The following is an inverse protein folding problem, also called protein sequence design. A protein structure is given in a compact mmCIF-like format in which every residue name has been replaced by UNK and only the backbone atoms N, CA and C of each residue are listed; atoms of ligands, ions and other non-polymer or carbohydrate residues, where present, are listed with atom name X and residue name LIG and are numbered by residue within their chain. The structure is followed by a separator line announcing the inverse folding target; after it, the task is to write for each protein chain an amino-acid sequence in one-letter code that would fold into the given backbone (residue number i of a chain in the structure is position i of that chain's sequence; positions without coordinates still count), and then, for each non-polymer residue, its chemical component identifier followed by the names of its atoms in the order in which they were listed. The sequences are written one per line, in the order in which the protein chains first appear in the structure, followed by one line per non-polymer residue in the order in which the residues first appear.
data_IF_651648822066
#
_entry.id   IF_651648822066
#
_cell.length_a   1.000
_cell.length_b   1.000
_cell.length_c   1.000
_cell.angle_alpha   90.00
_cell.angle_beta   90.00
_cell.angle_gamma   90.00
#
_symmetry.space_group_name_H-M   'P 1'
#
loop_
_entity.id
_entity.type
_entity.pdbx_description
1 polymer ?
#
# COMPACT_ATOMS: atom_id res chain seq x y z
N UNK A 1 26.47 -18.63 4.84
CA UNK A 1 25.96 -18.89 3.35
C UNK A 1 25.24 -17.60 2.52
N UNK A 2 24.20 -17.27 3.76
CA UNK A 2 23.63 -16.17 3.50
C UNK A 2 24.12 -14.78 3.43
N UNK A 3 24.85 -14.32 4.34
CA UNK A 3 26.05 -13.32 4.75
C UNK A 3 27.06 -13.11 3.33
N UNK A 4 27.72 -14.12 2.69
CA UNK A 4 28.67 -14.13 2.06
C UNK A 4 27.77 -13.49 0.70
N UNK A 5 26.57 -13.99 0.11
CA UNK A 5 25.97 -13.56 -0.82
C UNK A 5 25.50 -12.24 -1.04
N UNK A 6 24.80 -11.65 0.84
CA UNK A 6 24.35 -10.31 0.36
C UNK A 6 25.93 -9.56 0.79
N UNK A 7 27.25 -9.68 0.75
CA UNK A 7 28.45 -8.99 1.09
C UNK A 7 29.23 -9.39 -0.88
N UNK A 8 28.61 -9.92 -1.20
CA UNK A 8 29.26 -10.32 -2.72
C UNK A 8 28.31 -9.31 -3.47
N UNK A 9 26.87 -9.22 -3.17
CA UNK A 9 25.90 -8.01 -3.90
C UNK A 9 25.93 -6.75 -3.55
N UNK A 10 26.43 -6.09 -1.90
CA UNK A 10 26.51 -4.94 -1.80
C UNK A 10 28.17 -4.81 -1.91
N UNK A 11 29.10 -5.66 -2.08
CA UNK A 11 30.61 -5.17 -2.80
C UNK A 11 30.32 -4.46 -3.93
N UNK A 12 29.26 -4.62 -4.94
CA UNK A 12 29.44 -3.70 -6.33
C UNK A 12 29.16 -2.19 -6.26
N UNK A 13 28.44 -1.89 -5.31
CA UNK A 13 27.58 -0.75 -5.26
C UNK A 13 28.30 0.15 -3.79
N UNK A 14 28.82 0.86 -4.81
CA UNK A 14 29.28 2.34 -4.03
C UNK A 14 28.15 3.49 -3.37
N UNK A 15 27.63 3.33 -1.92
CA UNK A 15 26.63 4.03 -1.71
C UNK A 15 27.52 5.56 -2.19
N UNK A 16 28.52 6.27 -2.19
CA UNK A 16 28.62 7.43 -2.55
C UNK A 16 28.20 7.70 -4.43
N UNK A 17 28.35 6.86 -4.70
CA UNK A 17 28.05 6.72 -6.72
C UNK A 17 26.55 7.33 -6.41
N UNK A 18 25.28 6.06 -5.94
CA UNK A 18 23.95 6.43 -5.98
C UNK A 18 23.86 7.61 -4.90
N UNK A 19 24.12 8.30 -4.25
CA UNK A 19 24.39 9.50 -3.79
C UNK A 19 24.90 10.32 -4.64
N UNK A 20 25.70 10.44 -5.21
CA UNK A 20 26.17 11.33 -6.34
C UNK A 20 25.63 11.34 -7.94
N UNK A 21 24.53 10.07 -7.71
CA UNK A 21 23.61 10.03 -9.17
C UNK A 21 22.35 10.53 -9.17
N UNK A 22 22.12 10.46 -7.52
CA UNK A 22 20.87 11.03 -7.06
C UNK A 22 20.62 12.39 -7.05
N UNK A 23 22.21 13.11 -6.65
CA UNK A 23 21.75 14.47 -6.52
C UNK A 23 22.32 15.21 -7.99
N UNK A 24 22.59 14.36 -8.96
CA UNK A 24 23.42 14.47 -10.37
C UNK A 24 21.87 14.88 -11.38
N UNK A 25 20.73 13.74 -10.90
CA UNK A 25 19.34 13.68 -11.47
C UNK A 25 18.39 14.96 -10.92
N UNK A 26 18.58 15.14 -9.46
CA UNK A 26 17.77 15.87 -8.65
C UNK A 26 18.61 17.11 -9.05
N UNK A 27 19.47 17.62 -9.34
CA UNK A 27 20.33 18.75 -10.29
C UNK A 27 19.63 19.37 -11.54
N UNK A 28 20.01 18.06 -12.29
CA UNK A 28 18.79 17.93 -13.52
C UNK A 28 18.09 18.44 -13.49
N UNK A 29 17.03 17.90 -13.25
CA UNK A 29 15.64 18.14 -12.87
C UNK A 29 15.20 19.46 -12.73
N UNK A 30 15.90 20.00 -11.36
CA UNK A 30 16.04 21.52 -10.92
C UNK A 30 16.14 22.44 -12.03
N UNK A 31 17.62 22.23 -12.75
CA UNK A 31 17.71 23.12 -14.00
C UNK A 31 16.73 23.14 -14.97
N UNK A 32 16.03 22.04 -15.33
CA UNK A 32 15.10 22.19 -16.45
C UNK A 32 13.85 22.81 -16.19
N UNK A 33 13.43 22.68 -14.82
CA UNK A 33 12.35 23.49 -14.08
C UNK A 33 12.56 25.02 -13.96
N UNK A 34 14.13 25.16 -13.75
CA UNK A 34 14.04 27.08 -13.89
C UNK A 34 14.30 27.51 -14.98
N UNK A 35 14.70 26.77 -16.22
CA UNK A 35 15.11 27.11 -17.61
C UNK A 35 13.58 27.33 -17.91
N UNK A 36 12.41 26.42 -17.65
CA UNK A 36 10.89 26.22 -18.11
C UNK A 36 10.42 27.49 -17.67
N UNK A 37 10.54 28.20 -16.31
CA UNK A 37 10.14 29.08 -15.18
C UNK A 37 10.66 30.09 -16.19
N UNK A 38 11.89 30.34 -16.78
CA UNK A 38 12.59 31.42 -17.00
C UNK A 38 11.74 32.31 -18.59
N UNK A 39 11.26 30.98 -19.39
CA UNK A 39 10.62 30.96 -20.49
C UNK A 39 9.28 31.65 -20.43
N UNK A 40 8.61 30.74 -19.46
CA UNK A 40 7.24 31.40 -18.99
C UNK A 40 7.37 32.72 -18.71
N UNK A 41 8.11 33.33 -17.93
CA UNK A 41 8.51 34.71 -17.44
C UNK A 41 8.76 35.89 -18.25
N UNK A 42 9.55 35.26 -19.46
CA UNK A 42 10.05 36.23 -20.48
C UNK A 42 8.54 36.00 -21.50
N UNK A 43 7.64 35.10 -21.68
CA UNK A 43 6.60 34.86 -22.46
C UNK A 43 5.46 36.60 -21.57
N UNK A 44 5.18 36.11 -20.33
CA UNK A 44 4.64 36.78 -19.69
C UNK A 44 5.20 38.44 -19.57
N UNK A 45 6.30 38.85 -19.81
CA UNK A 45 6.64 40.18 -19.82
C UNK A 45 6.50 40.59 -21.36
N UNK A 46 6.76 40.09 -22.36
CA UNK A 46 6.67 40.31 -23.64
C UNK A 46 5.01 40.30 -23.82
N UNK A 47 4.02 40.17 -23.10
CA UNK A 47 2.34 40.10 -23.49
C UNK A 47 2.33 40.83 -22.88
N UNK A 48 2.69 41.39 -21.09
CA UNK A 48 2.62 42.65 -20.81
C UNK A 48 2.81 44.05 -21.53
N UNK A 49 4.06 43.70 -21.88
CA UNK A 49 4.52 44.84 -22.77
C UNK A 49 3.51 44.94 -24.13
N UNK A 50 3.48 44.34 -24.71
CA UNK A 50 2.47 44.09 -26.09
C UNK A 50 1.45 44.70 -25.52
N UNK A 51 0.19 44.52 -24.49
CA UNK A 51 -1.02 44.80 -24.54
C UNK A 51 -0.69 46.36 -23.85
N UNK A 52 0.53 46.63 -22.89
CA UNK A 52 0.67 48.16 -23.09
C UNK A 52 0.68 48.95 -24.24
N UNK A 53 1.57 48.70 -25.01
CA UNK A 53 1.72 49.50 -26.46
C UNK A 53 0.41 49.27 -26.83
N UNK A 54 -0.39 48.27 -27.26
CA UNK A 54 -1.58 48.39 -27.90
C UNK A 54 -2.61 49.58 -27.31
N UNK A 55 -2.66 49.12 -25.63
CA UNK A 55 -3.26 50.60 -25.10
C UNK A 55 -2.97 51.64 -25.35
N UNK A 56 -1.47 52.34 -24.94
CA UNK A 56 -1.29 53.53 -25.50
C UNK A 56 -1.35 53.70 -26.66
N UNK A 57 -1.41 53.36 -27.83
CA UNK A 57 -1.80 53.46 -28.93
C UNK A 57 -2.83 53.98 -29.30
N UNK A 58 -3.93 52.91 -29.04
CA UNK A 58 -5.81 53.24 -28.92
C UNK A 58 -6.18 54.28 -27.79
N UNK A 59 -5.28 54.85 -27.01
CA UNK A 59 -5.76 56.15 -25.76
C UNK A 59 -5.08 56.91 -26.72
N UNK A 60 -3.59 57.29 -27.55
CA UNK A 60 -3.47 58.42 -28.27
C UNK A 60 -4.45 58.93 -29.27
N UNK A 61 -4.75 57.79 -30.14
CA UNK A 61 -6.29 57.11 -31.09
C UNK A 61 -6.89 58.35 -31.02
N UNK A 62 -7.77 57.63 -29.89
CA UNK A 62 -9.24 58.28 -28.92
C UNK A 62 -8.55 60.01 -28.63
N UNK A 63 -7.24 60.18 -27.83
CA UNK A 63 -6.66 61.56 -27.60
C UNK A 63 -6.92 62.67 -28.76
N UNK A 64 -6.48 62.16 -29.68
CA UNK A 64 -6.41 62.90 -31.22
C UNK A 64 -7.97 63.07 -32.18
N UNK A 65 -8.65 62.33 -31.74
CA UNK A 65 -10.10 62.15 -32.66
C UNK A 65 -11.48 63.05 -31.94
N UNK A 66 -10.85 63.25 -30.35
CA UNK A 66 -11.71 64.58 -29.81
C UNK A 66 -11.27 65.90 -30.24
N UNK A 67 -9.81 66.06 -30.27
CA UNK A 67 -9.51 67.64 -30.68
C UNK A 67 -9.69 68.13 -31.88
N UNK A 68 -10.10 67.33 -33.42
CA UNK A 68 -9.68 67.84 -34.54
C UNK A 68 -11.55 67.41 -35.10
N UNK A 69 -11.95 67.74 -35.92
CA UNK A 69 -13.51 67.96 -36.27
C UNK A 69 -13.63 67.37 -37.99
N UNK A 70 -12.26 67.27 -38.26
CA UNK A 70 -11.73 66.82 -39.78
C UNK A 70 -10.39 65.79 -39.49
N UNK A 71 -10.11 64.98 -39.57
CA UNK A 71 -9.26 64.10 -39.51
C UNK A 71 -9.90 62.88 -41.08
N UNK A 72 -8.87 63.39 -42.14
CA UNK A 72 -8.86 62.85 -43.65
C UNK A 72 -8.26 61.71 -43.93
N UNK A 73 -7.85 60.76 -42.79
CA UNK A 73 -7.37 59.88 -42.54
C UNK A 73 -7.85 58.44 -42.29
N UNK A 74 -8.18 57.80 -43.44
CA UNK A 74 -8.86 56.38 -44.00
C UNK A 74 -8.88 55.33 -43.35
N UNK A 75 -8.50 55.47 -42.16
CA UNK A 75 -8.00 53.68 -41.28
C UNK A 75 -9.23 53.60 -39.67
N UNK A 76 -10.08 52.96 -40.66
CA UNK A 76 -11.42 52.23 -39.39
C UNK A 76 -10.69 51.23 -38.67
N UNK A 77 -10.72 51.67 -37.34
CA UNK A 77 -10.40 50.36 -36.38
C UNK A 77 -11.48 48.92 -36.94
N UNK A 78 -10.51 47.93 -37.18
CA UNK A 78 -11.49 46.79 -37.30
C UNK A 78 -11.57 45.77 -36.13
N UNK A 79 -12.70 46.28 -35.27
CA UNK A 79 -13.15 45.47 -34.32
C UNK A 79 -13.14 44.21 -34.78
N UNK A 80 -13.63 43.70 -35.00
CA UNK A 80 -14.03 42.16 -35.45
C UNK A 80 -12.69 40.93 -35.84
N UNK A 81 -11.49 42.08 -36.71
CA UNK A 81 -10.42 41.28 -36.44
C UNK A 81 -9.42 41.52 -35.48
N UNK A 82 -9.33 42.41 -34.77
CA UNK A 82 -9.18 42.21 -33.38
C UNK A 82 -9.35 41.28 -31.90
N UNK A 83 -10.71 41.48 -32.56
CA UNK A 83 -11.58 40.43 -31.25
C UNK A 83 -11.20 38.98 -31.75
N UNK A 84 -11.32 38.50 -33.07
CA UNK A 84 -10.56 37.33 -33.50
C UNK A 84 -8.99 36.78 -33.30
N UNK A 85 -8.37 37.64 -33.87
CA UNK A 85 -7.14 37.96 -33.02
C UNK A 85 -7.05 37.22 -31.56
N UNK A 86 -7.28 38.45 -30.64
CA UNK A 86 -7.26 37.85 -29.41
C UNK A 86 -7.76 36.93 -28.51
N UNK A 87 -8.89 36.50 -29.09
CA UNK A 87 -9.73 34.70 -29.24
C UNK A 87 -8.32 33.61 -29.89
N UNK A 88 -8.30 33.82 -30.57
CA UNK A 88 -7.46 33.35 -31.80
C UNK A 88 -5.79 32.83 -30.46
N UNK A 89 -5.30 34.29 -29.74
CA UNK A 89 -4.74 33.78 -28.58
C UNK A 89 -4.50 33.42 -27.95
N UNK A 90 -5.61 33.64 -27.16
CA UNK A 90 -5.90 33.01 -25.56
C UNK A 90 -6.40 31.63 -26.03
N UNK A 91 -6.42 31.16 -27.01
CA UNK A 91 -7.05 29.76 -27.38
C UNK A 91 -5.40 28.84 -27.45
N UNK A 92 -4.70 29.53 -28.06
CA UNK A 92 -3.33 28.68 -28.49
C UNK A 92 -2.70 28.99 -26.95
N UNK A 93 -2.54 30.01 -26.11
CA UNK A 93 -1.86 29.86 -25.19
C UNK A 93 -2.50 29.01 -23.83
N UNK A 94 -3.81 28.57 -23.69
CA UNK A 94 -4.80 27.76 -22.79
C UNK A 94 -4.37 26.26 -23.39
N UNK A 95 -3.90 25.74 -25.04
CA UNK A 95 -4.08 24.68 -25.57
C UNK A 95 -2.46 24.38 -24.66
N UNK A 96 -1.44 25.52 -25.16
CA UNK A 96 0.24 25.23 -24.31
C UNK A 96 -0.03 24.66 -23.00
N UNK A 97 -0.50 25.74 -22.34
CA UNK A 97 -0.76 25.31 -21.01
C UNK A 97 -1.42 23.90 -20.48
N UNK A 98 -2.38 23.31 -21.60
CA UNK A 98 -3.17 22.27 -21.16
C UNK A 98 -1.64 20.96 -21.41
N UNK A 99 -1.09 21.30 -22.28
CA UNK A 99 -0.21 20.43 -22.61
C UNK A 99 0.74 20.23 -21.99
N UNK A 100 1.14 21.08 -21.26
CA UNK A 100 2.36 21.08 -20.25
C UNK A 100 1.75 20.43 -19.13
N UNK A 101 0.53 20.75 -18.88
CA UNK A 101 0.36 20.16 -17.01
C UNK A 101 -0.07 18.70 -17.33
N UNK A 102 -0.90 18.31 -18.40
CA UNK A 102 -0.95 16.90 -18.79
C UNK A 102 0.33 16.34 -18.76
N UNK A 103 1.72 16.49 -19.68
CA UNK A 103 2.66 16.05 -19.52
C UNK A 103 3.20 15.68 -18.34
N UNK A 104 3.02 17.07 -17.51
CA UNK A 104 3.52 16.42 -16.08
C UNK A 104 2.69 16.00 -14.83
N UNK A 105 1.79 15.64 -15.28
CA UNK A 105 0.76 15.01 -14.68
C UNK A 105 0.71 13.20 -15.03
N UNK A 106 1.17 12.98 -16.16
CA UNK A 106 1.52 11.72 -16.57
C UNK A 106 3.00 11.05 -15.90
N UNK A 107 3.52 12.45 -16.14
CA UNK A 107 5.36 11.50 -15.51
C UNK A 107 4.82 11.58 -13.86
N UNK A 108 4.38 12.04 -13.37
CA UNK A 108 4.22 11.74 -11.47
C UNK A 108 4.12 10.41 -11.21
N UNK A 109 3.34 9.47 -11.64
CA UNK A 109 3.41 7.95 -11.47
C UNK A 109 4.67 7.32 -11.95
N UNK A 110 5.45 7.67 -12.96
CA UNK A 110 6.85 6.84 -12.84
C UNK A 110 7.97 6.88 -11.84
N UNK A 111 7.33 8.12 -10.51
CA UNK A 111 8.26 7.54 -9.49
C UNK A 111 8.10 6.79 -8.63
N UNK A 112 9.41 5.35 -8.87
CA UNK A 112 9.05 4.33 -7.98
C UNK A 112 8.97 4.59 -6.57
N UNK A 113 8.69 3.71 -5.88
CA UNK A 113 9.24 4.22 -4.40
C UNK A 113 10.51 3.43 -3.82
N UNK A 114 11.18 3.86 -2.81
CA UNK A 114 12.73 3.52 -2.76
C UNK A 114 12.23 2.35 -2.47
N UNK A 115 11.15 1.88 -2.05
CA UNK A 115 11.42 0.32 -1.48
C UNK A 115 11.30 -1.02 -2.74
N UNK A 116 11.13 -0.16 -3.76
CA UNK A 116 11.92 -0.61 -5.54
C UNK A 116 13.00 -1.38 -5.56
N UNK A 117 13.75 -0.70 -5.04
CA UNK A 117 15.30 -0.36 -5.74
C UNK A 117 16.42 -1.18 -4.33
N UNK A 118 15.45 -1.57 -3.51
CA UNK A 118 15.99 -2.65 -2.40
C UNK A 118 15.78 -4.06 -2.45
N UNK A 119 16.85 -4.96 -2.72
CA UNK A 119 16.75 -6.12 -2.82
C UNK A 119 16.49 -6.93 -1.02
N UNK A 120 15.11 -5.96 -0.28
CA UNK A 120 15.13 -7.37 0.40
C UNK A 120 14.45 -8.84 -0.19
N UNK A 121 15.46 -9.86 0.22
CA UNK A 121 14.56 -11.03 -0.04
C UNK A 121 13.22 -11.07 0.49
N UNK A 122 12.44 -10.47 -0.68
CA UNK A 122 11.25 -10.36 -0.99
C UNK A 122 10.09 -11.62 0.06
N UNK A 123 10.61 -12.08 1.26
CA UNK A 123 9.95 -12.78 1.92
C UNK A 123 8.06 -12.08 1.57
N UNK A 124 7.78 -11.56 0.42
CA UNK A 124 6.40 -11.38 -0.13
C UNK A 124 5.79 -12.54 -0.15
N UNK A 125 4.37 -12.13 -0.84
CA UNK A 125 3.31 -13.45 -0.64
C UNK A 125 4.38 -14.62 -1.48
N UNK A 126 4.56 -14.45 -2.14
CA UNK A 126 5.61 -15.38 -3.19
C UNK A 126 6.56 -16.39 -2.40
N UNK A 127 6.87 -15.79 -1.50
CA UNK A 127 7.21 -16.76 -0.07
C UNK A 127 6.82 -17.49 0.88
N UNK A 128 7.11 -18.15 1.63
CA UNK A 128 6.02 -18.53 2.98
C UNK A 128 6.25 -17.19 3.57
N UNK A 129 4.65 -16.82 3.69
CA UNK A 129 4.22 -15.87 4.78
C UNK A 129 4.68 -16.06 6.18
N UNK A 130 5.12 -16.81 6.54
CA UNK A 130 6.10 -17.19 7.37
C UNK A 130 7.64 -16.82 7.67
N UNK A 131 8.01 -15.57 8.12
CA UNK A 131 9.18 -14.88 8.11
C UNK A 131 9.87 -15.62 9.38
N UNK A 132 9.59 -16.30 9.84
CA UNK A 132 10.56 -17.08 11.01
C UNK A 132 10.12 -18.31 10.77
N UNK A 133 11.80 -19.41 11.29
CA UNK A 133 11.46 -20.43 11.65
C UNK A 133 10.77 -21.01 12.86
N UNK A 134 10.33 -20.18 13.61
CA UNK A 134 9.62 -20.61 14.78
C UNK A 134 8.10 -20.17 14.80
N UNK A 135 7.60 -20.61 15.59
CA UNK A 135 6.25 -20.79 16.00
C UNK A 135 6.05 -19.95 17.24
N UNK A 136 5.56 -19.11 17.73
CA UNK A 136 4.91 -18.29 18.50
C UNK A 136 3.58 -18.38 19.54
N UNK A 137 2.98 -18.32 20.72
CA UNK A 137 2.32 -18.66 21.17
C UNK A 137 2.59 -18.00 22.59
N UNK A 138 1.57 -17.48 23.40
CA UNK A 138 1.26 -17.16 24.69
C UNK A 138 0.82 -18.39 25.12
N UNK A 139 1.42 -18.88 26.19
CA UNK A 139 0.81 -19.66 27.55
C UNK A 139 -0.62 -19.48 27.81
N UNK A 140 -1.81 -20.08 27.52
CA UNK A 140 -2.77 -19.82 28.03
C UNK A 140 -2.93 -19.04 29.81
N UNK A 141 -3.88 -18.05 29.97
CA UNK A 141 -3.93 -17.52 31.86
C UNK A 141 -2.66 -17.07 31.98
N UNK A 142 -1.38 -16.60 31.38
CA UNK A 142 -0.48 -16.32 31.40
C UNK A 142 0.08 -15.40 30.62
N UNK A 143 2.01 -14.12 30.92
CA UNK A 143 2.34 -13.49 30.00
C UNK A 143 3.49 -14.05 29.20
N UNK A 144 3.54 -15.22 29.50
CA UNK A 144 4.35 -16.15 29.58
C UNK A 144 4.30 -16.33 27.40
N UNK A 145 5.20 -15.82 27.12
CA UNK A 145 5.65 -16.13 25.35
C UNK A 145 6.55 -17.12 25.32
N UNK A 146 6.32 -18.31 24.42
CA UNK A 146 7.46 -19.35 24.19
C UNK A 146 7.64 -18.98 22.76
N UNK A 147 8.54 -19.39 21.93
CA UNK A 147 9.07 -19.93 20.41
C UNK A 147 8.96 -21.25 20.47
N UNK A 148 8.30 -21.88 19.50
CA UNK A 148 8.97 -23.49 19.11
C UNK A 148 9.74 -23.48 17.81
N UNK A 149 11.01 -24.20 18.05
CA UNK A 149 11.54 -24.59 16.40
C UNK A 149 11.19 -25.84 15.95
N UNK A 150 10.29 -26.07 15.25
CA UNK A 150 9.89 -27.10 14.49
C UNK A 150 10.86 -28.13 14.24
N UNK A 151 12.26 -27.49 13.56
CA UNK A 151 12.98 -28.17 12.93
C UNK A 151 13.70 -29.32 14.25
N UNK A 152 14.14 -28.72 15.00
CA UNK A 152 14.71 -29.18 16.53
C UNK A 152 14.11 -29.69 17.42
N UNK A 153 12.54 -29.30 17.15
CA UNK A 153 12.03 -29.76 18.17
C UNK A 153 12.34 -28.88 19.81
N UNK A 154 12.72 -27.91 19.75
CA UNK A 154 12.96 -27.35 20.65
C UNK A 154 11.79 -26.67 21.60
N UNK A 155 11.63 -26.30 22.66
CA UNK A 155 10.74 -25.01 23.26
C UNK A 155 11.53 -24.12 24.18
N UNK A 156 11.08 -23.20 23.78
CA UNK A 156 11.96 -21.79 24.69
C UNK A 156 11.17 -20.77 25.03
N UNK A 157 11.29 -20.49 26.35
CA UNK A 157 10.81 -19.98 27.13
C UNK A 157 11.26 -18.62 27.00
N UNK A 158 10.71 -17.23 27.10
CA UNK A 158 10.93 -15.66 26.49
C UNK A 158 10.35 -15.01 27.61
N UNK A 159 10.81 -15.01 28.86
CA UNK A 159 10.83 -14.66 30.10
C UNK A 159 10.90 -12.94 30.26
N UNK A 160 11.36 -12.18 28.88
CA UNK A 160 11.45 -10.69 28.79
C UNK A 160 10.22 -9.97 28.36
N UNK A 161 9.33 -10.81 27.60
CA UNK A 161 8.44 -10.09 27.05
C UNK A 161 7.61 -9.74 27.60
N UNK A 162 6.70 -8.53 28.24
CA UNK A 162 5.93 -7.83 28.88
C UNK A 162 4.87 -7.37 28.42
N UNK A 163 3.54 -7.95 28.76
CA UNK A 163 2.02 -8.26 28.24
C UNK A 163 1.52 -7.58 29.59
N UNK A 164 0.20 -6.72 29.35
CA UNK A 164 -0.40 -6.31 29.95
C UNK A 164 -1.78 -7.04 31.00
N UNK A 165 -2.25 -8.02 30.08
CA UNK A 165 -3.09 -9.28 30.59
C UNK A 165 -2.80 -10.08 30.04
N UNK A 166 -3.28 -11.23 31.02
CA UNK A 166 -3.25 -12.71 30.48
C UNK A 166 -3.08 -13.25 29.32
N UNK A 167 -3.21 -13.63 28.44
CA UNK A 167 -3.36 -14.19 26.94
C UNK A 167 -4.27 -15.09 26.67
N UNK A 168 -4.85 -15.44 26.12
CA UNK A 168 -5.82 -16.54 25.86
C UNK A 168 -5.11 -17.81 24.71
N UNK A 169 -5.79 -18.07 24.38
CA UNK A 169 -5.62 -19.29 23.49
C UNK A 169 -6.27 -19.27 21.87
N UNK A 170 -5.58 -19.91 20.42
CA UNK A 170 -6.38 -19.19 19.64
C UNK A 170 -6.08 -17.74 19.13
N UNK A 171 -5.10 -16.88 19.27
CA UNK A 171 -5.32 -15.65 18.53
C UNK A 171 -4.72 -15.92 17.66
N UNK A 172 -5.56 -14.80 16.66
CA UNK A 172 -4.44 -14.51 15.37
C UNK A 172 -3.45 -13.76 15.32
N UNK A 173 -2.37 -14.49 14.94
CA UNK A 173 -1.01 -13.80 15.16
C UNK A 173 -0.15 -14.18 13.73
N UNK A 174 0.79 -13.46 13.67
CA UNK A 174 1.57 -13.89 12.58
C UNK A 174 3.08 -12.87 12.68
N UNK A 175 3.91 -13.77 12.19
CA UNK A 175 5.40 -12.68 11.66
C UNK A 175 5.20 -11.27 10.44
N UNK A 176 5.68 -10.59 11.52
CA UNK A 176 5.42 -9.15 10.31
C UNK A 176 7.07 -8.73 10.06
N UNK A 177 7.23 -7.75 8.86
CA UNK A 177 8.75 -7.49 8.45
C UNK A 177 9.54 -6.71 9.80
N UNK A 178 10.59 -6.67 9.86
CA UNK A 178 11.53 -6.34 10.80
C UNK A 178 11.86 -7.24 12.16
N UNK A 179 11.57 -8.61 11.73
CA UNK A 179 11.44 -9.50 13.00
C UNK A 179 10.51 -9.26 13.83
N UNK A 180 9.33 -9.28 13.59
CA UNK A 180 8.67 -8.53 14.54
C UNK A 180 7.16 -9.49 14.12
N UNK A 181 6.79 -9.43 15.58
CA UNK A 181 5.48 -10.61 15.76
C UNK A 181 3.81 -9.62 16.66
N UNK A 182 2.96 -9.72 15.13
CA UNK A 182 1.57 -9.48 15.32
C UNK A 182 0.86 -9.89 16.09
N UNK A 183 0.48 -9.83 17.38
CA UNK A 183 -0.68 -10.80 18.56
C UNK A 183 -1.90 -10.11 18.70
N UNK A 184 -3.01 -10.41 18.59
CA UNK A 184 -4.13 -10.01 18.29
C UNK A 184 -5.35 -10.87 19.39
N UNK A 185 -5.93 -10.34 20.56
CA UNK A 185 -6.69 -11.00 21.56
C UNK A 185 -6.38 -12.37 21.55
N UNK A 186 -7.38 -13.50 21.23
CA UNK A 186 -7.86 -14.44 21.90
C UNK A 186 -8.38 -15.33 22.50
N UNK A 187 -8.72 -16.48 22.49
CA UNK A 187 -10.23 -17.17 23.58
C UNK A 187 -9.50 -17.75 25.07
N UNK A 188 -10.28 -17.38 25.92
CA UNK A 188 -10.01 -17.17 27.14
C UNK A 188 -11.41 -16.50 27.94
N UNK A 189 -11.10 -16.75 29.43
CA UNK A 189 -11.80 -16.16 30.36
C UNK A 189 -11.98 -14.71 30.70
N UNK A 190 -11.53 -13.88 30.51
CA UNK A 190 -11.24 -12.52 29.83
C UNK A 190 -11.60 -11.96 28.54
N UNK A 191 -11.97 -10.81 29.00
CA UNK A 191 -11.94 -9.89 27.34
C UNK A 191 -11.03 -9.80 26.81
N UNK A 192 -10.48 -10.51 25.90
CA UNK A 192 -9.10 -10.31 25.58
C UNK A 192 -9.53 -9.42 24.06
N UNK A 193 -9.22 -7.97 24.06
CA UNK A 193 -8.97 -7.36 23.19
C UNK A 193 -8.04 -6.19 23.13
N UNK A 194 -6.95 -6.29 22.92
CA UNK A 194 -5.45 -5.94 23.36
C UNK A 194 -4.85 -6.82 21.75
N UNK A 195 -3.83 -5.62 21.46
CA UNK A 195 -3.34 -6.18 19.93
C UNK A 195 -2.02 -5.81 20.36
N UNK A 196 -0.67 -6.32 20.28
CA UNK A 196 0.80 -6.13 20.05
C UNK A 196 1.47 -5.93 18.57
N UNK A 197 2.39 -5.71 18.72
CA UNK A 197 3.57 -5.81 17.74
C UNK A 197 4.59 -5.68 19.09
N UNK A 198 5.23 -6.78 18.93
CA UNK A 198 6.38 -7.63 19.28
C UNK A 198 7.98 -7.23 18.69
N UNK A 199 9.07 -6.82 18.91
CA UNK A 199 10.26 -7.55 18.64
C UNK A 199 11.14 -8.72 18.78
N UNK A 200 10.96 -9.27 17.97
CA UNK A 200 11.31 -10.68 18.32
C UNK A 200 13.23 -10.87 18.53
N UNK A 201 14.11 -9.32 18.32
CA UNK A 201 15.57 -9.54 19.25
C UNK A 201 15.36 -9.04 20.66
N UNK A 202 14.69 -8.09 20.62
CA UNK A 202 14.18 -7.17 22.00
C UNK A 202 13.46 -7.62 23.16
N UNK A 203 12.51 -7.69 22.47
CA UNK A 203 11.29 -8.50 23.13
C UNK A 203 10.10 -7.17 23.41
N UNK A 204 10.76 -6.06 22.90
CA UNK A 204 10.17 -4.69 23.19
C UNK A 204 8.55 -5.01 22.38
N UNK A 205 7.57 -3.98 23.34
CA UNK A 205 6.24 -4.25 23.34
C UNK A 205 5.47 -2.84 22.89
N UNK A 206 4.45 -3.45 21.64
CA UNK A 206 4.46 -1.84 20.87
C UNK A 206 2.78 -1.97 21.26
N UNK A 207 1.84 -1.35 22.10
CA UNK A 207 0.44 -1.62 22.15
C UNK A 207 -0.53 -1.16 20.81
N UNK A 208 -1.24 -2.06 19.91
CA UNK A 208 -2.22 -1.65 19.07
C UNK A 208 -3.49 -0.67 19.43
N UNK A 209 -3.88 -0.30 18.35
CA UNK A 209 -5.36 -0.17 18.33
C UNK A 209 -6.34 -1.47 18.81
N UNK A 210 -7.28 -1.38 20.09
CA UNK A 210 -7.56 -2.66 20.56
C UNK A 210 -8.59 -3.01 19.39
N UNK A 211 -8.17 -4.61 19.14
CA UNK A 211 -8.74 -5.15 17.98
C UNK A 211 -10.29 -6.08 18.10
N UNK A 212 -11.29 -5.30 19.66
CA UNK A 212 -12.18 -6.16 20.16
C UNK A 212 -11.82 -7.79 20.75
N UNK A 213 -12.86 -8.65 21.31
CA UNK A 213 -13.10 -9.55 21.76
C UNK A 213 -12.45 -10.77 20.40
N UNK A 214 -12.10 -10.87 19.98
CA UNK A 214 -11.23 -11.79 18.92
C UNK A 214 -10.06 -12.90 19.43
N UNK A 215 -11.38 -14.37 19.17
CA UNK A 215 -10.61 -15.45 19.30
C UNK A 215 -10.67 -16.89 18.36
N UNK A 216 -10.00 -17.15 17.71
CA UNK A 216 -10.63 -18.14 16.51
C UNK A 216 -10.09 -17.29 15.23
N UNK A 217 -9.68 -15.91 15.20
CA UNK A 217 -9.26 -15.71 13.92
C UNK A 217 -8.54 -15.90 13.43
N UNK A 218 -7.90 -15.71 12.10
CA UNK A 218 -6.28 -15.61 11.28
C UNK A 218 -5.92 -14.22 10.87
N UNK A 219 -4.72 -13.93 11.74
CA UNK A 219 -3.69 -12.82 11.41
C UNK A 219 -2.93 -13.65 9.69
N UNK A 220 -2.93 -12.63 8.99
CA UNK A 220 -1.99 -12.44 7.74
C UNK A 220 -1.14 -10.93 7.54
N UNK A 221 0.23 -10.98 7.27
CA UNK A 221 0.59 -10.27 6.86
C UNK A 221 0.99 -10.13 5.29
N UNK A 222 0.60 -8.83 4.89
CA UNK A 222 0.75 -8.35 3.71
C UNK A 222 1.36 -6.81 3.44
N UNK A 223 2.30 -6.78 2.63
CA UNK A 223 2.51 -5.19 2.20
C UNK A 223 2.07 -4.34 3.33
N UNK A 224 2.86 -4.35 4.50
CA UNK A 224 3.20 -3.47 5.82
C UNK A 224 1.90 -3.44 6.50
N UNK A 225 0.58 -4.23 6.20
CA UNK A 225 -0.72 -4.66 7.06
C UNK A 225 -0.70 -6.22 7.39
N UNK A 226 -1.51 -5.64 8.56
CA UNK A 226 -2.03 -6.88 9.32
C UNK A 226 -2.94 -7.60 8.66
N UNK A 227 -3.78 -7.90 8.25
CA UNK A 227 -5.14 -8.34 8.22
C UNK A 227 -5.73 -9.64 9.14
N UNK A 228 -7.01 -8.89 9.71
CA UNK A 228 -7.66 -10.45 10.37
C UNK A 228 -8.90 -10.60 10.03
N UNK A 229 -9.25 -11.79 9.90
CA UNK A 229 -10.52 -12.14 9.13
C UNK A 229 -10.98 -13.27 10.24
N UNK A 230 -12.37 -12.93 10.74
CA UNK A 230 -13.52 -13.44 10.91
C UNK A 230 -13.83 -13.64 12.77
N UNK A 231 -13.74 -14.62 13.21
CA UNK A 231 -13.36 -14.96 14.45
C UNK A 231 -14.64 -15.30 15.67
N UNK A 232 -14.37 -15.14 16.74
CA UNK A 232 -15.15 -15.92 17.76
C UNK A 232 -15.63 -14.85 19.02
N UNK A 233 -16.77 -14.52 19.25
CA UNK A 233 -16.78 -14.10 20.43
C UNK A 233 -17.90 -14.64 20.97
N UNK A 234 -17.54 -15.09 22.67
CA UNK A 234 -19.21 -15.38 23.37
C UNK A 234 -20.10 -16.04 22.82
N UNK A 235 -20.31 -16.91 22.12
CA UNK A 235 -21.23 -17.79 21.28
C UNK A 235 -21.39 -18.08 19.85
N UNK A 236 -20.56 -16.44 18.99
CA UNK A 236 -21.15 -16.08 17.99
C UNK A 236 -19.77 -16.40 17.18
N UNK A 237 -19.54 -16.69 16.22
CA UNK A 237 -18.33 -16.75 14.87
C UNK A 237 -18.73 -15.26 14.14
N UNK A 238 -17.82 -14.72 13.91
CA UNK A 238 -17.73 -12.77 13.33
C UNK A 238 -17.45 -13.03 12.08
N UNK A 239 -17.99 -11.96 11.31
CA UNK A 239 -17.85 -12.00 9.68
C UNK A 239 -16.66 -10.31 9.64
N UNK A 240 -16.31 -9.78 10.52
CA UNK A 240 -15.22 -8.55 11.04
C UNK A 240 -14.23 -8.75 10.21
N UNK A 241 -13.55 -7.74 9.29
CA UNK A 241 -12.01 -7.86 8.79
C UNK A 241 -11.53 -6.62 9.19
N UNK A 242 -10.63 -7.10 10.14
CA UNK A 242 -9.51 -5.86 10.15
C UNK A 242 -8.39 -5.56 9.50
N UNK A 243 -8.17 -4.35 9.41
CA UNK A 243 -6.52 -4.12 8.83
C UNK A 243 -5.70 -3.34 9.70
N UNK A 244 -4.62 -3.22 10.47
CA UNK A 244 -3.68 -2.73 10.48
C UNK A 244 -2.72 -2.36 10.11
N UNK A 245 -1.83 -1.17 10.00
CA UNK A 245 -1.47 -0.30 9.36
C UNK A 245 0.22 -0.42 10.47
N UNK A 246 1.23 -1.09 10.70
CA UNK A 246 2.28 -1.29 10.99
C UNK A 246 3.28 -0.22 10.46
N UNK A 247 3.34 1.09 9.40
CA UNK A 247 3.87 1.92 10.22
C UNK A 247 3.03 3.41 10.84
N UNK A 248 1.90 3.32 10.69
CA UNK A 248 1.23 4.51 11.29
C UNK A 248 0.34 4.03 12.71
N UNK A 249 0.77 2.51 12.73
CA UNK A 249 0.13 1.91 13.93
C UNK A 249 -1.58 2.15 13.98
N UNK A 250 -2.00 2.20 12.93
CA UNK A 250 -3.65 1.99 12.56
C UNK A 250 -4.40 0.93 12.54
N UNK A 251 -5.67 1.21 13.06
CA UNK A 251 -6.39 0.22 12.58
C UNK A 251 -7.78 0.87 11.81
N UNK A 252 -8.06 -0.22 10.78
CA UNK A 252 -9.52 -0.04 9.64
C UNK A 252 -10.24 -1.12 9.85
N UNK A 253 -11.68 -1.01 9.83
CA UNK A 253 -12.44 -1.88 9.79
C UNK A 253 -13.05 -2.10 8.04
N UNK A 254 -12.49 -3.37 7.70
CA UNK A 254 -12.90 -3.16 6.07
C UNK A 254 -14.39 -4.38 5.72
N UNK A 255 -14.57 -4.65 4.46
CA UNK A 255 -16.08 -5.23 4.33
C UNK A 255 -15.44 -6.22 4.55
N UNK A 256 -17.00 -6.60 5.76
CA UNK A 256 -17.34 -8.18 5.79
C UNK A 256 -17.02 -9.48 5.46
N UNK A 257 -16.84 -10.35 5.57
CA UNK A 257 -16.92 -11.56 5.40
C UNK A 257 -18.23 -12.28 4.24
N UNK A 258 -18.82 -12.59 3.59
CA UNK A 258 -19.94 -12.83 3.21
C UNK A 258 -20.73 -13.62 3.97
N UNK A 259 -20.12 -14.64 4.81
CA UNK A 259 -20.80 -15.14 6.00
C UNK A 259 -19.66 -15.04 7.28
N UNK A 260 -20.31 -15.10 8.40
CA UNK A 260 -19.50 -15.16 9.59
C UNK A 260 -18.69 -16.32 9.80
N UNK A 261 -17.40 -16.89 10.11
CA UNK A 261 -16.59 -17.86 10.47
C UNK A 261 -15.53 -17.15 11.28
N UNK A 262 -15.58 -19.07 11.66
CA UNK A 262 -13.90 -19.21 12.61
C UNK A 262 -13.13 -20.20 12.09
N UNK A 263 -12.36 -19.86 12.31
CA UNK A 263 -10.83 -20.97 11.53
C UNK A 263 -10.78 -20.81 10.44
N UNK A 264 -10.35 -20.11 10.08
CA UNK A 264 -10.45 -19.29 8.43
C UNK A 264 -8.94 -19.67 8.50
N UNK A 265 -8.55 -20.63 7.12
CA UNK A 265 -7.40 -20.21 6.88
C UNK A 265 -7.18 -18.82 5.95
N UNK A 266 -6.09 -17.79 5.99
CA UNK A 266 -5.76 -17.26 4.49
C UNK A 266 -4.70 -17.38 4.01
N UNK A 267 -4.23 -17.03 2.66
CA UNK A 267 -3.12 -16.69 1.84
C UNK A 267 -3.35 -15.91 1.35
N UNK A 268 -2.04 -14.93 1.18
CA UNK A 268 -1.81 -13.70 0.57
C UNK A 268 -1.31 -14.36 -0.94
N UNK A 269 -1.65 -13.53 -1.95
CA UNK A 269 -1.66 -13.79 -3.30
C UNK A 269 -0.96 -12.13 -3.67
N UNK A 270 -0.75 -11.84 -4.78
CA UNK A 270 -0.62 -10.43 -5.86
C UNK A 270 -1.71 -10.13 -5.87
N UNK A 271 -2.71 -10.26 -6.04
CA UNK A 271 -3.61 -8.95 -6.10
C UNK A 271 -5.33 -9.01 -4.83
N UNK A 272 -4.53 -10.20 -3.30
CA UNK A 272 -5.60 -10.33 -2.35
C UNK A 272 -5.36 -11.71 -1.70
N UNK A 273 -6.34 -12.15 -1.18
CA UNK A 273 -5.92 -13.08 -0.49
C UNK A 273 -7.21 -14.15 -0.88
N UNK A 274 -6.46 -15.58 -1.08
CA UNK A 274 -7.56 -16.81 -0.74
C UNK A 274 -7.76 -17.25 0.52
N UNK A 275 -9.05 -16.74 0.83
CA UNK A 275 -10.01 -17.14 1.98
C UNK A 275 -10.37 -18.50 2.36
N UNK A 276 -10.58 -19.40 3.32
CA UNK A 276 -11.19 -20.54 3.47
C UNK A 276 -11.48 -20.28 4.86
N UNK A 277 -13.12 -20.35 4.85
CA UNK A 277 -13.70 -20.74 6.30
C UNK A 277 -14.53 -21.88 6.02
N UNK A 278 -14.46 -22.55 7.24
CA UNK A 278 -15.55 -23.83 7.50
C UNK A 278 -16.87 -23.60 6.73
N UNK A 279 -17.10 -23.32 5.37
CA UNK A 279 -18.57 -23.58 4.96
C UNK A 279 -18.50 -23.87 3.42
N UNK A 280 -17.74 -24.23 3.00
CA UNK A 280 -17.52 -25.29 1.88
C UNK A 280 -17.12 -24.33 0.21
N UNK A 281 -16.66 -23.05 1.25
CA UNK A 281 -16.37 -22.21 0.06
C UNK A 281 -15.04 -21.30 0.30
N UNK A 282 -14.51 -21.30 -1.02
CA UNK A 282 -13.35 -20.48 -0.91
C UNK A 282 -13.25 -19.02 -1.28
N UNK A 283 -13.04 -17.76 -1.17
CA UNK A 283 -13.24 -16.38 -1.27
C UNK A 283 -11.74 -15.91 -2.13
N UNK A 284 -11.56 -15.09 -2.76
CA UNK A 284 -10.71 -14.55 -3.43
C UNK A 284 -11.04 -12.85 -2.58
N UNK A 285 -10.30 -12.71 -1.43
CA UNK A 285 -10.29 -11.19 -1.19
C UNK A 285 -9.45 -10.09 -2.19
N UNK A 286 -10.36 -9.53 -2.81
CA UNK A 286 -9.80 -7.94 -3.40
C UNK A 286 -8.83 -6.96 -2.48
N UNK A 287 -7.65 -6.85 -1.84
CA UNK A 287 -7.68 -5.83 -0.80
C UNK A 287 -7.57 -4.72 -1.25
N UNK A 288 -7.56 -3.90 -2.71
CA UNK A 288 -7.19 -3.24 -3.32
C UNK A 288 -8.79 -2.42 -3.34
N UNK A 289 -9.61 -3.16 -4.06
CA UNK A 289 -11.10 -3.05 -4.00
C UNK A 289 -12.14 -3.22 -2.77
N UNK A 290 -11.50 -3.82 -1.58
CA UNK A 290 -12.05 -3.70 -0.50
C UNK A 290 -13.71 -5.25 -1.00
N UNK A 291 -12.92 -5.89 -1.42
CA UNK A 291 -14.64 -7.03 -2.12
C UNK A 291 -13.96 -8.66 -1.95
N UNK A 292 -15.22 -9.52 -1.93
CA UNK A 292 -15.11 -10.11 -1.74
C UNK A 292 -15.57 -11.80 -2.77
N UNK A 293 -14.83 -12.37 -3.45
CA UNK A 293 -15.53 -13.02 -4.56
C UNK A 293 -15.60 -14.28 -4.69
N UNK A 294 -16.24 -15.24 -4.66
CA UNK A 294 -16.14 -16.61 -4.52
C UNK A 294 -15.30 -17.03 -5.72
N UNK A 295 -14.45 -18.18 -5.44
CA UNK A 295 -13.72 -19.37 -6.20
C UNK A 295 -14.26 -20.13 -6.23
N UNK A 296 -14.43 -21.02 -5.40
CA UNK A 296 -14.69 -22.48 -5.76
C UNK A 296 -15.96 -23.06 -4.57
N UNK A 297 -16.05 -23.94 -4.24
CA UNK A 297 -16.57 -25.26 -3.55
C UNK A 297 -16.03 -25.86 -2.74
N UNK A 298 -15.68 -25.99 -2.36
CA UNK A 298 -14.80 -27.20 -1.78
C UNK A 298 -15.36 -27.89 -0.50
N UNK A 299 -15.76 -29.01 -0.43
CA UNK A 299 -16.13 -29.49 1.17
C UNK A 299 -15.27 -29.55 1.87
N UNK A 300 -15.49 -28.66 3.19
CA UNK A 300 -14.57 -29.02 4.36
C UNK A 300 -15.64 -28.92 5.67
N UNK A 301 -15.43 -29.19 6.41
CA UNK A 301 -16.58 -29.46 7.59
C UNK A 301 -15.99 -29.19 9.27
N UNK A 302 -14.62 -29.02 8.99
CA UNK A 302 -13.78 -28.90 10.49
C UNK A 302 -12.41 -28.11 10.83
N UNK A 303 -11.49 -28.36 9.57
CA UNK A 303 -10.68 -27.54 9.90
C UNK A 303 -10.12 -27.47 8.46
N UNK A 304 -9.35 -26.55 7.89
CA UNK A 304 -8.59 -26.64 6.67
C UNK A 304 -7.25 -25.66 6.89
N UNK A 305 -6.28 -26.05 6.59
CA UNK A 305 -5.42 -25.38 6.34
C UNK A 305 -4.94 -25.10 4.98
N UNK A 306 -4.38 -23.43 4.85
CA UNK A 306 -4.15 -22.97 3.53
C UNK A 306 -3.03 -22.40 3.63
N UNK A 307 -1.80 -23.16 2.10
CA UNK A 307 -0.37 -22.37 2.76
C UNK A 307 0.33 -22.59 1.24
N UNK A 308 1.75 -21.66 1.20
CA UNK A 308 1.81 -22.35 -0.05
C UNK A 308 3.45 -22.87 0.36
N UNK A 309 4.08 -23.48 -0.97
CA UNK A 309 5.46 -24.21 -0.48
C UNK A 309 5.83 -23.88 -2.04
N UNK A 310 7.42 -23.39 -2.55
CA UNK A 310 7.63 -23.12 -3.49
C UNK A 310 6.87 -23.06 -4.97
N UNK A 311 6.15 -21.71 -4.83
CA UNK A 311 5.34 -21.65 -5.53
C UNK A 311 3.88 -22.13 -5.46
N UNK A 312 3.91 -23.45 -5.33
CA UNK A 312 2.19 -24.37 -5.12
C UNK A 312 1.50 -24.36 -3.73
N UNK A 313 0.18 -23.75 -3.92
CA UNK A 313 -0.48 -23.19 -3.15
C UNK A 313 -1.06 -25.28 -2.63
N UNK A 314 -1.26 -24.94 -1.30
CA UNK A 314 -1.95 -26.75 -0.72
C UNK A 314 -2.69 -25.84 0.17
N UNK A 315 -4.18 -26.52 -0.21
CA UNK A 315 -5.34 -26.77 0.48
C UNK A 315 -5.85 -27.92 1.34
N UNK A 316 -5.18 -28.06 2.98
CA UNK A 316 -5.73 -29.49 2.55
C UNK A 316 -6.81 -29.05 4.06
N UNK A 317 -8.14 -29.82 3.50
CA UNK A 317 -9.47 -30.27 4.76
C UNK A 317 -10.16 -31.49 4.14
N UNK A 318 -10.12 -31.90 5.35
CA UNK A 318 -10.52 -33.20 5.52
C UNK A 318 -9.08 -34.67 5.50
N UNK A 319 -9.76 -35.14 4.70
CA UNK A 319 -8.57 -36.02 4.34
C UNK A 319 -8.34 -35.99 2.99
N UNK A 320 -8.87 -34.69 2.26
CA UNK A 320 -8.00 -33.94 0.97
C UNK A 320 -6.83 -33.44 1.17
N UNK A 321 -6.44 -33.00 -0.02
CA UNK A 321 -5.07 -32.06 -0.26
C UNK A 321 -5.52 -31.88 -2.19
N UNK A 322 -5.73 -30.63 -1.69
CA UNK A 322 -5.92 -29.99 -3.46
C UNK A 322 -4.69 -28.78 -3.81
N UNK A 323 -4.15 -28.75 -4.68
CA UNK A 323 -3.03 -28.12 -5.28
C UNK A 323 -3.49 -27.33 -6.58
N UNK A 324 -2.74 -25.82 -6.46
CA UNK A 324 -3.03 -24.83 -7.57
C UNK A 324 -1.69 -24.17 -7.62
N UNK A 325 -1.12 -23.83 -8.93
CA UNK A 325 -0.31 -22.90 -8.84
C UNK A 325 -0.54 -21.47 -9.67
N UNK A 326 0.45 -20.94 -9.44
CA UNK A 326 -0.02 -19.37 -9.85
C UNK A 326 -0.24 -19.29 -10.79
N UNK A 327 -0.16 -19.86 -11.74
CA UNK A 327 -0.24 -20.37 -13.54
C UNK A 327 -1.75 -20.48 -14.16
N UNK A 328 -2.03 -21.63 -13.28
CA UNK A 328 -3.24 -22.45 -13.04
C UNK A 328 -4.62 -21.88 -11.79
N UNK A 329 -5.33 -21.75 -12.15
CA UNK A 329 -6.51 -20.81 -11.46
C UNK A 329 -7.41 -22.27 -10.46
N UNK A 330 -6.64 -23.09 -10.90
CA UNK A 330 -8.02 -24.11 -10.72
C UNK A 330 -7.61 -24.84 -9.49
N UNK A 331 -7.91 -25.42 -8.85
CA UNK A 331 -7.51 -26.16 -7.73
C UNK A 331 -7.51 -28.05 -7.92
N UNK A 332 -6.96 -28.85 -8.71
CA UNK A 332 -7.19 -29.81 -8.82
C UNK A 332 -6.52 -30.64 -7.78
N UNK A 333 -7.74 -31.51 -6.93
CA UNK A 333 -7.67 -32.64 -6.20
C UNK A 333 -7.38 -34.08 -6.51
#
# INVERSE_FOLDING_TARGET
MAADTLNKIFSNIDPNQIIQELALTENSIHNKFSELFKVFITLQTKHIEYFKQQKTMIEKTFQNSTKFNSISGNKKFNHTKYTQYIETLYKDIDIIFKQVIQFIEKSQPEFHNYDEYFYTPTKDYKGNSNLEEYLYYFQKGSKNLFRFNPEHMILQYLSTVTVNENQGVLAPCCTVSENRLFYAGGYGEENLNNAYLITLDTYDVINLPQCGNLGKATATYFNNYVFIFGGYETHNARSEVLRYNLVDLTKQELSCLPSSAVNISALPCEKGFIISPIKNLLYNYSWSNDVFISLAAIPSYNCNILFRDNGICYYICDNNVYTCNDNNKVLSG
#
